data_IF_911751300760
#
_entry.id   IF_911751300760
#
_cell.length_a   1.000
_cell.length_b   1.000
_cell.length_c   1.000
_cell.angle_alpha   90.00
_cell.angle_beta   90.00
_cell.angle_gamma   90.00
#
_symmetry.space_group_name_H-M   'P 1'
#
loop_
_entity.id
_entity.type
_entity.pdbx_description
1 polymer ?
#
# COMPACT_ATOMS: atom_id res chain seq x y z
N UNK A 1 -15.67 32.53 -30.96
CA UNK A 1 -16.15 31.72 -32.00
C UNK A 1 -14.73 30.40 -31.64
N UNK A 2 -14.53 29.32 -31.23
CA UNK A 2 -15.42 28.61 -30.29
C UNK A 2 -14.59 28.30 -28.89
N UNK A 3 -14.83 28.03 -27.82
CA UNK A 3 -15.65 27.03 -26.68
C UNK A 3 -15.07 25.93 -27.27
N UNK A 4 -14.24 25.79 -26.35
CA UNK A 4 -13.96 23.91 -25.55
C UNK A 4 -14.10 24.04 -23.83
N UNK A 5 -14.86 23.63 -23.24
CA UNK A 5 -15.11 23.35 -21.98
C UNK A 5 -14.35 23.36 -20.99
N UNK A 6 -14.16 24.20 -20.07
CA UNK A 6 -13.32 23.84 -18.53
C UNK A 6 -14.40 23.05 -17.88
N UNK A 7 -13.74 21.89 -17.69
CA UNK A 7 -14.12 20.91 -16.98
C UNK A 7 -13.22 20.61 -15.88
N UNK A 8 -13.74 21.00 -14.53
CA UNK A 8 -12.83 20.79 -13.19
C UNK A 8 -11.77 20.07 -12.73
N UNK A 9 -10.67 20.00 -12.91
CA UNK A 9 -9.67 18.78 -12.44
C UNK A 9 -10.46 18.96 -10.74
N UNK A 10 -10.75 18.00 -9.91
CA UNK A 10 -10.58 18.07 -8.51
C UNK A 10 -9.37 18.60 -7.92
N UNK A 11 -9.58 19.45 -7.58
CA UNK A 11 -8.30 20.28 -6.80
C UNK A 11 -8.25 19.25 -5.65
N UNK A 12 -7.75 18.59 -5.56
CA UNK A 12 -6.34 18.02 -4.09
C UNK A 12 -5.46 19.04 -4.79
N UNK A 13 -5.84 20.58 -4.10
CA UNK A 13 -4.45 21.74 -4.18
C UNK A 13 -4.26 21.81 -3.12
N UNK A 14 -2.76 20.83 -2.85
CA UNK A 14 -1.30 20.70 -2.59
C UNK A 14 -0.33 19.69 -2.84
N UNK A 15 -0.29 19.34 -4.24
CA UNK A 15 1.22 18.75 -4.04
C UNK A 15 1.97 19.60 -4.85
N UNK A 16 2.06 20.81 -4.62
CA UNK A 16 3.40 21.86 -5.24
C UNK A 16 4.78 20.91 -5.06
N UNK A 17 5.74 20.84 -6.36
CA UNK A 17 6.71 20.02 -6.36
C UNK A 17 8.10 21.22 -6.38
N UNK A 18 9.15 21.28 -5.40
CA UNK A 18 10.08 22.17 -5.64
C UNK A 18 10.79 21.73 -6.66
N UNK A 19 11.76 22.23 -7.63
CA UNK A 19 12.60 21.92 -8.53
C UNK A 19 13.79 21.44 -7.46
N UNK A 20 14.06 19.96 -7.08
CA UNK A 20 15.29 19.84 -6.63
C UNK A 20 16.56 19.19 -8.02
N UNK A 21 17.30 19.36 -7.65
CA UNK A 21 18.72 18.91 -8.40
C UNK A 21 19.15 17.66 -8.06
N UNK A 22 19.89 17.06 -8.94
CA UNK A 22 19.65 15.35 -8.84
C UNK A 22 21.29 15.72 -7.30
N UNK A 23 21.10 13.89 -6.39
CA UNK A 23 22.00 14.02 -5.27
C UNK A 23 23.15 13.84 -5.90
N UNK A 24 24.17 13.68 -4.84
CA UNK A 24 25.83 14.22 -5.66
C UNK A 24 25.80 12.47 -5.02
N UNK A 25 26.19 11.63 -6.42
CA UNK A 25 27.47 10.43 -6.38
C UNK A 25 28.61 10.11 -5.53
N UNK A 26 28.29 9.20 -4.07
CA UNK A 26 29.58 8.73 -3.20
C UNK A 26 29.64 7.68 -3.63
N UNK A 27 30.89 7.25 -4.09
CA UNK A 27 32.00 6.64 -4.75
C UNK A 27 33.03 6.34 -3.49
N UNK A 28 33.36 4.80 -3.04
CA UNK A 28 34.75 4.70 -2.45
C UNK A 28 34.86 4.54 -1.02
N UNK A 29 35.34 3.17 -0.69
CA UNK A 29 36.64 2.91 0.19
C UNK A 29 35.70 2.25 1.40
N UNK A 30 35.81 0.74 1.82
CA UNK A 30 36.11 0.27 2.92
C UNK A 30 36.96 -1.67 2.95
N UNK A 31 38.31 -1.90 2.45
CA UNK A 31 39.12 -2.52 2.64
C UNK A 31 38.56 -3.99 3.50
N UNK A 32 38.61 -5.41 3.15
CA UNK A 32 38.57 -6.37 3.77
C UNK A 32 39.40 -6.54 4.84
N UNK A 33 39.52 -7.30 5.98
CA UNK A 33 39.99 -7.95 6.86
C UNK A 33 39.63 -9.29 7.19
N UNK A 34 40.25 -10.24 6.69
CA UNK A 34 39.81 -12.18 7.24
C UNK A 34 39.94 -12.01 8.66
N UNK A 35 39.68 -12.89 9.53
CA UNK A 35 40.25 -14.08 10.29
C UNK A 35 39.35 -15.34 10.56
N UNK A 36 40.08 -15.96 10.11
CA UNK A 36 39.86 -17.42 10.60
C UNK A 36 39.80 -18.34 12.58
N UNK A 37 39.17 -18.84 12.68
CA UNK A 37 39.56 -19.93 13.44
C UNK A 37 38.44 -21.09 13.75
N UNK A 38 39.22 -22.30 13.78
CA UNK A 38 38.11 -23.36 14.02
C UNK A 38 37.76 -24.29 15.27
N UNK A 39 37.03 -24.93 15.84
CA UNK A 39 36.53 -26.75 16.50
C UNK A 39 36.21 -25.75 17.65
N UNK A 40 35.57 -26.73 18.27
CA UNK A 40 35.49 -28.23 18.72
C UNK A 40 33.85 -28.13 19.47
N UNK A 41 32.88 -29.60 18.95
CA UNK A 41 32.07 -30.28 19.56
C UNK A 41 32.73 -30.76 20.78
N UNK A 42 32.18 -31.31 22.03
CA UNK A 42 31.56 -32.76 22.20
C UNK A 42 30.05 -32.46 22.85
N UNK A 43 29.08 -34.14 22.69
CA UNK A 43 28.57 -34.31 23.14
C UNK A 43 27.84 -34.38 24.71
N UNK A 44 26.17 -34.64 24.61
CA UNK A 44 25.33 -35.03 25.32
C UNK A 44 26.09 -36.13 26.66
N UNK A 45 25.67 -35.83 27.81
CA UNK A 45 25.16 -36.91 28.63
C UNK A 45 23.50 -36.25 29.69
N UNK A 46 22.97 -37.26 30.16
CA UNK A 46 21.57 -37.67 30.96
C UNK A 46 22.01 -38.43 31.86
N UNK A 47 21.53 -37.90 33.20
CA UNK A 47 20.26 -39.10 34.00
C UNK A 47 19.18 -38.18 33.99
N UNK A 48 18.06 -39.11 34.18
CA UNK A 48 17.46 -40.17 35.06
C UNK A 48 16.95 -39.81 36.10
N UNK A 49 15.12 -39.10 36.03
CA UNK A 49 14.26 -39.38 37.53
C UNK A 49 14.85 -39.83 38.70
N UNK A 50 14.04 -39.17 39.89
CA UNK A 50 13.26 -39.66 40.75
C UNK A 50 11.88 -39.08 40.87
N UNK A 51 11.26 -39.56 41.41
CA UNK A 51 9.72 -39.49 41.63
C UNK A 51 9.48 -39.09 43.21
N UNK A 52 8.26 -38.16 43.80
CA UNK A 52 8.00 -37.82 45.09
C UNK A 52 6.81 -36.69 44.67
N UNK A 53 5.59 -37.75 45.28
CA UNK A 53 4.08 -37.47 45.60
C UNK A 53 3.83 -36.11 46.25
N UNK A 54 3.31 -35.22 45.96
CA UNK A 54 2.84 -34.11 46.41
C UNK A 54 1.54 -33.74 46.35
N UNK A 55 -0.11 -33.55 47.03
CA UNK A 55 -0.83 -33.68 46.66
C UNK A 55 -1.64 -32.23 46.21
N UNK A 56 -2.69 -32.08 45.05
CA UNK A 56 -3.10 -30.58 44.33
C UNK A 56 -3.77 -29.84 45.71
N UNK A 57 -3.20 -28.59 45.89
CA UNK A 57 -3.77 -27.34 46.17
C UNK A 57 -4.97 -26.16 45.53
N UNK A 58 -5.85 -26.20 45.38
CA UNK A 58 -6.77 -25.47 45.08
C UNK A 58 -6.81 -24.20 44.10
N UNK A 59 -7.23 -24.02 42.97
CA UNK A 59 -7.03 -22.85 42.15
C UNK A 59 -8.13 -21.97 42.36
N UNK A 60 -6.88 -21.03 43.50
CA UNK A 60 -7.68 -19.36 43.30
C UNK A 60 -7.55 -18.44 42.43
N UNK A 61 -8.86 -18.04 41.35
CA UNK A 61 -8.72 -17.04 40.41
C UNK A 61 -7.96 -16.04 40.38
N UNK A 62 -6.99 -16.34 39.19
CA UNK A 62 -6.19 -15.01 39.39
C UNK A 62 -6.97 -14.32 38.09
N UNK A 63 -7.38 -12.90 38.28
CA UNK A 63 -8.35 -12.38 37.36
C UNK A 63 -7.38 -11.35 36.52
N UNK A 64 -6.40 -11.64 35.56
CA UNK A 64 -5.51 -11.44 34.81
C UNK A 64 -6.33 -9.87 34.17
N UNK A 65 -5.19 -8.62 34.67
CA UNK A 65 -5.76 -7.20 34.60
C UNK A 65 -5.83 -6.99 33.06
N UNK A 66 -7.29 -6.42 32.04
CA UNK A 66 -7.27 -6.01 30.93
C UNK A 66 -5.42 -5.51 30.46
N UNK A 67 -5.66 -5.46 29.25
CA UNK A 67 -4.01 -5.48 28.75
C UNK A 67 -4.25 -4.03 28.44
N UNK A 68 -2.72 -3.18 28.80
CA UNK A 68 -3.27 -1.52 28.58
C UNK A 68 -3.35 -1.36 27.25
N UNK A 69 -4.14 -0.25 26.98
CA UNK A 69 -4.64 0.47 25.79
C UNK A 69 -3.17 0.60 25.51
N UNK A 70 -3.16 0.07 24.01
CA UNK A 70 -1.45 0.40 23.41
C UNK A 70 -1.72 1.98 22.90
N UNK A 71 -0.85 2.66 23.62
CA UNK A 71 -0.78 3.86 23.29
C UNK A 71 -0.08 4.30 22.40
N UNK A 72 -0.34 4.44 20.96
CA UNK A 72 0.31 4.31 19.66
C UNK A 72 0.62 6.20 20.25
N UNK A 73 1.76 6.88 20.18
CA UNK A 73 2.09 7.82 20.22
C UNK A 73 1.33 8.81 19.13
N UNK A 74 1.04 9.78 19.30
CA UNK A 74 -0.31 10.77 18.37
C UNK A 74 0.61 11.12 17.07
N UNK A 75 0.39 10.38 15.71
CA UNK A 75 0.68 11.26 14.46
C UNK A 75 1.06 12.72 14.43
N UNK A 76 1.87 13.46 14.57
CA UNK A 76 1.97 14.71 13.86
C UNK A 76 1.47 15.04 12.77
N UNK A 77 0.23 15.86 13.06
CA UNK A 77 -0.53 16.73 12.19
C UNK A 77 0.09 16.85 10.41
N UNK A 78 1.39 17.40 10.82
CA UNK A 78 1.93 17.56 9.50
C UNK A 78 2.15 16.27 8.92
N UNK A 79 2.08 14.86 9.32
CA UNK A 79 2.24 13.73 8.68
C UNK A 79 0.82 13.06 8.77
N UNK A 80 -0.36 13.94 8.78
CA UNK A 80 -1.47 12.77 8.36
C UNK A 80 -1.97 13.76 7.10
N UNK A 81 -2.51 12.38 6.50
CA UNK A 81 -3.24 13.22 5.46
C UNK A 81 -4.64 12.90 5.75
N UNK A 82 -5.43 14.40 5.87
CA UNK A 82 -6.54 15.59 6.04
C UNK A 82 -7.68 15.07 4.90
N UNK A 83 -8.61 14.08 4.78
CA UNK A 83 -9.33 14.46 3.52
C UNK A 83 -10.07 16.37 3.13
N UNK A 84 -10.65 16.58 2.57
CA UNK A 84 -10.90 17.83 2.59
C UNK A 84 -12.47 17.57 3.07
N UNK A 85 -12.91 18.75 3.33
CA UNK A 85 -13.68 19.46 4.06
C UNK A 85 -13.70 18.30 5.60
N UNK A 86 -12.78 17.98 6.14
CA UNK A 86 -12.65 17.19 7.48
C UNK A 86 -11.55 18.12 8.54
N UNK A 87 -12.88 18.73 9.63
CA UNK A 87 -12.34 19.65 10.64
C UNK A 87 -11.48 18.95 11.54
N UNK A 88 -10.02 19.08 12.03
CA UNK A 88 -9.30 18.62 12.81
C UNK A 88 -9.37 19.26 13.80
N UNK A 89 -9.85 19.20 15.11
CA UNK A 89 -9.18 19.67 16.11
C UNK A 89 -7.87 18.80 17.17
N UNK A 90 -7.21 19.36 17.39
CA UNK A 90 -5.68 18.78 18.69
C UNK A 90 -6.64 17.93 20.02
N UNK A 91 -7.69 18.37 20.14
CA UNK A 91 -8.29 18.23 21.33
C UNK A 91 -9.80 17.25 21.46
N UNK A 92 -9.86 17.01 20.01
CA UNK A 92 -10.89 16.32 19.47
C UNK A 92 -11.43 14.80 19.64
N UNK A 93 -11.72 14.21 20.52
CA UNK A 93 -11.95 12.52 20.45
C UNK A 93 -12.34 11.81 19.62
N UNK A 94 -13.36 13.06 18.58
CA UNK A 94 -13.50 12.42 17.31
C UNK A 94 -12.87 12.33 16.03
N UNK A 95 -11.85 12.73 16.41
CA UNK A 95 -10.82 12.46 15.27
C UNK A 95 -10.48 11.16 15.17
N UNK A 96 -11.05 10.09 14.42
CA UNK A 96 -10.20 8.56 14.02
C UNK A 96 -9.48 8.67 12.98
N UNK A 97 -7.98 8.35 13.07
CA UNK A 97 -6.80 7.97 12.03
C UNK A 97 -7.43 6.47 11.72
N UNK A 98 -7.21 5.84 10.54
CA UNK A 98 -7.20 4.37 10.21
C UNK A 98 -6.51 3.55 10.64
N UNK A 99 -6.82 2.46 11.26
CA UNK A 99 -5.61 1.83 12.06
C UNK A 99 -4.33 1.77 10.67
N UNK A 100 -2.94 1.66 11.20
CA UNK A 100 -2.16 1.17 10.51
C UNK A 100 -2.15 2.08 9.22
N UNK A 101 -2.21 3.30 8.95
CA UNK A 101 -2.27 4.88 7.88
C UNK A 101 -2.08 5.97 8.67
N UNK A 102 -1.95 6.77 7.78
CA UNK A 102 -1.95 8.06 8.26
C UNK A 102 -3.38 9.56 7.90
N UNK A 103 -4.32 8.43 7.67
CA UNK A 103 -5.51 8.61 6.84
C UNK A 103 -6.81 8.93 8.02
N UNK A 104 -7.09 10.17 8.35
CA UNK A 104 -8.18 10.48 9.03
C UNK A 104 -9.40 10.38 8.00
N UNK A 105 -10.48 9.71 9.03
CA UNK A 105 -12.03 9.70 8.36
C UNK A 105 -12.52 11.22 8.78
N UNK A 106 -13.21 11.02 7.40
CA UNK A 106 -14.08 12.40 6.74
C UNK A 106 -15.65 11.86 7.19
N UNK A 107 -16.74 12.89 7.25
CA UNK A 107 -17.99 12.57 6.58
C UNK A 107 -18.30 12.05 5.98
N UNK A 108 -17.56 11.78 5.05
CA UNK A 108 -17.45 10.97 2.98
C UNK A 108 -16.96 9.60 3.75
N UNK A 109 -16.66 9.20 4.97
CA UNK A 109 -15.83 7.18 5.14
C UNK A 109 -17.50 6.80 4.97
N UNK A 110 -18.39 6.68 4.20
CA UNK A 110 -19.80 5.79 4.46
C UNK A 110 -20.05 5.22 3.17
N UNK A 111 -20.41 3.63 3.06
CA UNK A 111 -21.15 2.73 2.19
C UNK A 111 -19.92 2.15 1.68
N UNK A 112 -18.47 1.47 2.43
CA UNK A 112 -17.61 1.23 2.08
C UNK A 112 -17.78 -0.20 1.89
N UNK A 113 -18.83 -0.94 2.29
CA UNK A 113 -19.32 -2.64 2.05
C UNK A 113 -19.37 -2.78 0.60
N UNK A 114 -18.69 -3.91 0.34
CA UNK A 114 -18.89 -4.82 -0.99
C UNK A 114 -19.45 -6.06 -0.77
N UNK A 115 -20.29 -5.71 -1.90
CA UNK A 115 -21.42 -7.05 -1.93
C UNK A 115 -21.40 -7.59 -3.28
N UNK A 116 -21.36 -7.22 -4.39
CA UNK A 116 -21.11 -7.70 -5.72
C UNK A 116 -19.56 -7.21 -6.19
N UNK A 117 -18.84 -7.88 -6.59
CA UNK A 117 -17.86 -7.62 -7.66
C UNK A 117 -17.45 -8.39 -9.02
N UNK A 118 -18.04 -8.04 -9.95
CA UNK A 118 -17.45 -8.55 -11.67
C UNK A 118 -17.14 -8.14 -12.46
N UNK A 119 -16.08 -9.50 -12.78
CA UNK A 119 -15.08 -8.43 -13.95
C UNK A 119 -15.42 -8.45 -15.34
N UNK A 120 -15.68 -7.34 -15.75
CA UNK A 120 -16.38 -7.03 -17.21
C UNK A 120 -15.33 -6.65 -18.44
N UNK A 121 -14.03 -6.64 -18.15
CA UNK A 121 -12.74 -6.69 -19.50
C UNK A 121 -11.93 -6.35 -19.39
N UNK A 122 -10.61 -6.76 -20.02
CA UNK A 122 -9.35 -6.44 -20.27
C UNK A 122 -9.05 -5.39 -21.70
N UNK A 123 -8.49 -4.60 -21.24
CA UNK A 123 -8.47 -3.63 -22.45
C UNK A 123 -7.23 -3.30 -22.79
N UNK A 124 -6.35 -3.04 -23.95
CA UNK A 124 -4.93 -2.63 -24.10
C UNK A 124 -4.76 -1.34 -24.49
N UNK A 125 -5.93 -0.32 -24.95
CA UNK A 125 -5.70 0.96 -25.22
C UNK A 125 -6.94 1.51 -23.72
N UNK A 126 -6.49 2.62 -23.51
CA UNK A 126 -7.59 3.64 -22.63
C UNK A 126 -8.52 3.57 -23.09
N UNK A 127 -8.79 3.68 -24.76
CA UNK A 127 -9.89 3.76 -25.52
C UNK A 127 -11.25 2.67 -25.18
N UNK A 128 -10.58 1.26 -25.18
CA UNK A 128 -11.66 0.56 -25.12
C UNK A 128 -11.60 -0.07 -24.10
N UNK A 129 -11.35 0.99 -22.40
CA UNK A 129 -12.05 0.72 -21.22
C UNK A 129 -13.34 1.22 -21.49
N UNK A 130 -14.27 0.15 -20.71
CA UNK A 130 -15.43 1.04 -20.29
C UNK A 130 -16.01 2.58 -19.77
N UNK A 131 -16.48 3.23 -20.63
CA UNK A 131 -16.87 4.68 -20.31
C UNK A 131 -18.27 4.63 -19.86
N UNK A 132 -18.76 4.33 -18.90
CA UNK A 132 -19.91 4.77 -18.23
C UNK A 132 -20.44 5.63 -17.33
N UNK A 133 -18.98 6.50 -17.06
CA UNK A 133 -18.65 7.65 -16.47
C UNK A 133 -18.60 6.99 -14.56
N UNK A 134 -18.59 5.94 -14.21
CA UNK A 134 -18.32 5.11 -13.36
C UNK A 134 -16.90 5.90 -12.44
N UNK A 135 -17.10 5.65 -10.97
CA UNK A 135 -15.45 6.09 -10.48
C UNK A 135 -14.70 5.32 -10.26
N UNK A 136 -12.95 5.44 -10.56
CA UNK A 136 -12.35 4.13 -10.76
C UNK A 136 -11.22 4.22 -9.85
N UNK A 137 -10.82 3.12 -9.07
CA UNK A 137 -9.96 2.97 -8.75
C UNK A 137 -8.86 2.55 -9.06
N UNK A 138 -7.48 3.01 -9.62
CA UNK A 138 -6.54 1.89 -9.73
C UNK A 138 -5.22 1.54 -9.30
N UNK A 139 -5.28 -0.16 -8.89
CA UNK A 139 -4.15 -0.92 -8.49
C UNK A 139 -2.65 -0.58 -9.07
N UNK A 140 -2.13 -0.19 -8.76
CA UNK A 140 -0.55 -0.45 -9.62
C UNK A 140 0.80 -1.07 -8.49
N UNK A 141 1.51 -1.36 -9.03
CA UNK A 141 2.78 -2.07 -7.88
C UNK A 141 3.70 -2.84 -9.05
N UNK A 142 4.95 -3.38 -8.04
CA UNK A 142 5.74 -3.65 -8.76
C UNK A 142 5.17 -5.26 -9.29
N UNK A 143 5.49 -6.26 -10.29
CA UNK A 143 5.16 -7.74 -10.16
C UNK A 143 5.87 -8.22 -8.83
N UNK A 144 4.90 -9.61 -8.91
CA UNK A 144 4.77 -10.04 -7.18
C UNK A 144 4.36 -8.92 -6.06
N UNK A 145 4.30 -7.81 -6.21
CA UNK A 145 3.90 -7.13 -4.69
C UNK A 145 2.67 -7.71 -3.95
N UNK A 146 1.51 -8.04 -4.89
CA UNK A 146 0.57 -8.50 -3.88
C UNK A 146 -0.72 -7.73 -4.23
N UNK A 147 -0.54 -7.49 -6.05
CA UNK A 147 -1.99 -6.75 -6.57
C UNK A 147 -2.94 -7.59 -6.38
N UNK A 148 -3.39 -8.64 -7.27
CA UNK A 148 -4.11 -9.69 -7.48
C UNK A 148 -4.63 -10.28 -5.91
N UNK A 149 -3.85 -10.27 -4.91
CA UNK A 149 -4.19 -10.45 -3.69
C UNK A 149 -4.84 -10.15 -2.78
N UNK A 150 -4.90 -8.76 -2.95
CA UNK A 150 -4.89 -7.57 -2.27
C UNK A 150 -6.87 -7.28 -2.97
N UNK A 151 -6.81 -7.00 -4.24
CA UNK A 151 -7.86 -7.28 -5.23
C UNK A 151 -8.77 -8.18 -4.32
N UNK A 152 -8.20 -9.45 -4.64
CA UNK A 152 -9.22 -10.64 -4.17
C UNK A 152 -9.49 -10.25 -2.55
N UNK A 153 -8.58 -10.37 -1.82
CA UNK A 153 -8.84 -9.69 -0.58
C UNK A 153 -10.04 -8.61 0.26
N UNK A 154 -9.73 -7.80 -1.21
CA UNK A 154 -11.02 -6.88 -0.72
C UNK A 154 -12.41 -7.21 -1.06
N UNK A 155 -12.25 -7.47 -2.29
CA UNK A 155 -13.66 -8.48 -2.72
C UNK A 155 -14.20 -9.88 -1.96
N UNK A 156 -13.45 -9.71 -1.11
CA UNK A 156 -13.81 -11.22 -0.29
C UNK A 156 -13.96 -12.36 -1.59
N UNK A 157 -13.62 -12.45 -2.65
CA UNK A 157 -13.47 -13.92 -3.51
C UNK A 157 -12.09 -13.81 -4.18
N UNK A 158 -12.08 -15.37 -4.00
CA UNK A 158 -10.58 -16.15 -4.06
C UNK A 158 -9.84 -16.29 -5.37
N UNK A 159 -10.96 -16.16 -6.57
CA UNK A 159 -10.02 -16.76 -7.96
C UNK A 159 -10.84 -15.17 -8.97
N UNK A 160 -11.29 -14.21 -8.62
CA UNK A 160 -12.08 -12.74 -9.52
C UNK A 160 -10.75 -12.45 -10.19
N UNK A 161 -9.70 -12.03 -9.69
CA UNK A 161 -8.43 -11.80 -10.63
C UNK A 161 -7.92 -12.85 -10.01
N UNK A 162 -6.73 -13.21 -11.06
CA UNK A 162 -5.61 -14.66 -11.63
C UNK A 162 -4.41 -14.40 -10.59
N UNK A 163 -4.39 -14.80 -9.58
CA UNK A 163 -2.79 -14.84 -9.28
C UNK A 163 -2.26 -15.52 -9.21
N UNK A 164 -0.69 -14.88 -9.93
CA UNK A 164 0.37 -16.30 -10.23
C UNK A 164 1.72 -15.86 -9.45
N UNK A 165 2.32 -16.58 -9.07
CA UNK A 165 3.94 -16.76 -8.76
C UNK A 165 4.41 -16.13 -10.35
N UNK A 166 4.76 -16.40 -11.24
CA UNK A 166 5.21 -16.29 -12.22
C UNK A 166 4.84 -14.75 -12.88
N UNK A 167 5.77 -13.71 -12.78
CA UNK A 167 5.75 -12.31 -13.13
C UNK A 167 5.53 -12.42 -14.32
N UNK A 168 4.82 -10.47 -14.94
CA UNK A 168 4.46 -10.85 -16.48
C UNK A 168 3.32 -11.08 -17.20
N UNK A 169 1.90 -11.49 -16.20
CA UNK A 169 1.07 -12.39 -16.98
C UNK A 169 -0.13 -10.98 -16.95
N UNK A 170 -0.36 -9.75 -16.52
CA UNK A 170 -1.15 -9.06 -16.85
C UNK A 170 -0.60 -7.89 -17.71
N UNK A 171 -0.70 -8.17 -19.20
CA UNK A 171 -0.57 -7.33 -19.77
C UNK A 171 -1.82 -6.26 -20.84
N UNK A 172 -3.12 -6.41 -20.01
CA UNK A 172 -3.92 -5.70 -19.98
C UNK A 172 -4.39 -4.53 -18.87
N UNK A 173 -5.54 -3.87 -19.08
CA UNK A 173 -6.12 -2.63 -17.96
C UNK A 173 -7.42 -4.27 -17.79
N UNK A 174 -7.30 -4.56 -16.66
CA UNK A 174 -8.74 -5.21 -16.28
C UNK A 174 -9.79 -4.27 -15.35
N UNK A 175 -11.19 -4.42 -15.59
CA UNK A 175 -11.80 -3.65 -14.80
C UNK A 175 -12.57 -4.48 -14.43
N UNK A 176 -12.88 -4.82 -12.71
CA UNK A 176 -13.45 -4.75 -11.91
C UNK A 176 -14.91 -4.33 -11.95
N UNK A 177 -16.29 -4.51 -12.06
CA UNK A 177 -17.12 -3.55 -11.51
C UNK A 177 -17.57 -4.05 -9.96
N UNK A 178 -17.73 -3.69 -9.05
CA UNK A 178 -17.92 -3.28 -7.84
C UNK A 178 -19.24 -2.49 -7.34
N UNK A 179 -20.49 -3.08 -6.78
CA UNK A 179 -21.75 -2.99 -5.98
C UNK A 179 -22.21 -2.19 -7.37
N UNK A 180 -22.18 -2.57 -8.55
CA UNK A 180 -23.25 -1.74 -10.12
C UNK A 180 -22.63 -0.30 -9.81
N UNK A 181 -21.28 0.17 -9.11
CA UNK A 181 -21.26 1.66 -8.79
C UNK A 181 -19.79 2.10 -8.62
N UNK A 182 -18.91 1.64 -8.85
CA UNK A 182 -17.41 1.67 -9.73
C UNK A 182 -16.56 1.24 -9.79
N UNK A 183 -15.32 0.88 -10.30
CA UNK A 183 -14.67 0.01 -10.55
C UNK A 183 -13.13 0.24 -9.80
N UNK A 184 -12.75 -1.26 -9.57
CA UNK A 184 -11.58 -1.46 -9.06
C UNK A 184 -10.58 -1.70 -10.51
N UNK A 185 -9.31 -1.12 -10.89
CA UNK A 185 -8.98 -1.43 -12.01
C UNK A 185 -7.77 -2.05 -11.36
N UNK A 186 -7.03 -3.48 -11.94
CA UNK A 186 -6.24 -3.85 -12.11
C UNK A 186 -5.44 -3.69 -13.39
N UNK A 187 -4.09 -2.76 -12.77
CA UNK A 187 -3.02 -2.34 -13.99
C UNK A 187 -1.66 -3.26 -14.36
N UNK A 188 -0.96 -3.32 -15.25
CA UNK A 188 0.37 -4.29 -15.46
C UNK A 188 1.14 -3.66 -13.98
N UNK A 189 1.88 -4.35 -13.58
CA UNK A 189 3.10 -4.29 -12.62
C UNK A 189 3.99 -4.23 -13.73
N UNK A 190 4.93 -2.90 -12.82
CA UNK A 190 5.82 -2.44 -13.41
C UNK A 190 7.57 -3.64 -12.57
N UNK A 191 8.51 -2.90 -13.45
CA UNK A 191 9.91 -3.55 -13.06
C UNK A 191 10.04 -4.91 -13.19
N UNK A 192 9.48 -5.52 -14.43
CA UNK A 192 9.83 -7.55 -14.57
C UNK A 192 10.92 -7.35 -15.61
N UNK A 193 11.83 -8.20 -14.43
CA UNK A 193 13.38 -8.55 -14.75
C UNK A 193 13.51 -9.21 -15.66
N UNK A 194 12.32 -10.24 -16.39
CA UNK A 194 12.55 -11.08 -17.63
C UNK A 194 11.75 -10.27 -18.58
N UNK A 195 11.27 -9.39 -18.46
CA UNK A 195 11.07 -8.46 -19.94
C UNK A 195 12.55 -7.91 -20.40
N UNK A 196 12.22 -7.77 -21.78
CA UNK A 196 13.25 -7.01 -22.60
C UNK A 196 13.68 -5.77 -22.30
N UNK A 197 14.70 -5.14 -22.32
CA UNK A 197 15.25 -3.97 -21.77
C UNK A 197 14.50 -3.01 -22.06
N UNK A 198 13.83 -2.57 -23.21
CA UNK A 198 12.98 -1.64 -23.34
C UNK A 198 11.53 -1.57 -22.70
N UNK A 199 11.14 -3.19 -22.28
CA UNK A 199 9.88 -3.22 -21.25
C UNK A 199 10.28 -3.75 -19.83
N UNK A 200 11.80 -2.96 -19.24
CA UNK A 200 12.28 -3.02 -18.31
C UNK A 200 12.22 -1.74 -17.58
N UNK A 201 12.37 -0.83 -18.35
CA UNK A 201 11.55 0.65 -17.91
C UNK A 201 10.43 1.45 -18.12
N UNK A 202 10.18 1.01 -19.68
CA UNK A 202 9.12 1.53 -19.93
C UNK A 202 7.15 0.86 -18.97
N UNK A 203 7.34 1.91 -18.02
CA UNK A 203 6.11 1.43 -17.70
C UNK A 203 4.97 2.11 -18.91
N UNK A 204 4.64 0.54 -19.36
CA UNK A 204 4.08 1.10 -21.11
C UNK A 204 3.13 1.82 -21.29
N UNK A 205 3.72 2.41 -22.37
CA UNK A 205 3.14 3.90 -22.83
C UNK A 205 1.49 3.89 -22.42
N UNK A 206 0.49 3.16 -22.58
CA UNK A 206 -1.09 2.98 -22.40
C UNK A 206 -1.15 2.87 -20.87
N UNK A 207 -0.13 2.32 -19.87
CA UNK A 207 -0.50 3.07 -18.57
C UNK A 207 -0.21 4.34 -18.02
N UNK A 208 0.94 5.05 -18.87
CA UNK A 208 1.12 6.58 -18.76
C UNK A 208 -0.52 7.28 -19.34
N UNK A 209 -1.05 6.69 -20.48
CA UNK A 209 -1.89 6.97 -21.41
C UNK A 209 -3.14 6.99 -20.45
N UNK A 210 -3.20 6.10 -20.00
CA UNK A 210 -5.04 5.81 -18.82
C UNK A 210 -4.68 6.79 -17.59
N UNK A 211 -3.10 6.74 -16.72
CA UNK A 211 -3.28 7.85 -16.12
C UNK A 211 -3.52 9.35 -16.14
N UNK A 212 -3.12 9.85 -17.54
CA UNK A 212 -3.46 10.78 -17.90
C UNK A 212 -4.47 11.78 -18.31
N UNK A 213 -4.73 10.63 -19.37
CA UNK A 213 -6.42 11.11 -19.84
C UNK A 213 -7.78 10.70 -19.37
N UNK A 214 -7.37 9.13 -18.29
CA UNK A 214 -8.67 8.91 -17.67
C UNK A 214 -9.43 9.78 -16.41
N UNK A 215 -10.16 10.90 -16.65
CA UNK A 215 -11.54 11.77 -16.29
C UNK A 215 -11.83 11.01 -14.99
N UNK A 216 -12.49 9.75 -15.20
CA UNK A 216 -13.13 8.67 -13.84
C UNK A 216 -12.37 7.82 -13.05
N UNK A 217 -10.97 8.59 -12.73
CA UNK A 217 -10.00 7.62 -11.94
C UNK A 217 -10.03 8.75 -10.83
N UNK A 218 -10.43 8.59 -9.57
CA UNK A 218 -10.35 8.89 -8.61
C UNK A 218 -9.00 8.88 -8.09
N UNK A 219 -8.75 7.36 -7.64
CA UNK A 219 -7.22 7.59 -7.15
C UNK A 219 -6.35 5.95 -7.53
N UNK A 220 -5.22 6.44 -7.82
CA UNK A 220 -4.07 5.44 -7.57
C UNK A 220 -3.33 4.76 -6.78
N UNK A 221 -3.86 3.90 -6.37
CA UNK A 221 -3.36 3.11 -5.00
C UNK A 221 -2.34 2.07 -5.77
N UNK A 222 -0.82 2.65 -5.52
CA UNK A 222 0.41 1.90 -5.47
C UNK A 222 0.65 1.41 -3.89
N UNK A 223 0.92 -0.21 -4.87
CA UNK A 223 1.44 -0.94 -3.80
C UNK A 223 2.92 -1.36 -3.75
N UNK A 224 3.13 -1.05 -2.59
CA UNK A 224 4.62 -1.62 -2.16
C UNK A 224 4.96 -2.14 -1.10
N UNK A 225 5.99 -3.61 -1.30
CA UNK A 225 6.44 -4.41 -0.48
C UNK A 225 6.69 -4.42 0.64
N UNK A 226 6.43 -4.24 1.59
CA UNK A 226 6.55 -3.85 2.95
C UNK A 226 7.49 -5.13 4.19
N UNK A 227 7.73 -6.03 3.38
CA UNK A 227 8.47 -7.16 3.84
C UNK A 227 10.03 -7.06 3.02
N UNK A 228 10.40 -5.87 2.34
CA UNK A 228 11.67 -5.66 2.10
C UNK A 228 11.89 -4.24 2.01
N UNK A 229 13.65 -3.87 2.21
CA UNK A 229 13.57 -2.32 1.90
C UNK A 229 12.87 -1.69 0.30
N UNK A 230 12.93 -0.55 0.85
CA UNK A 230 12.40 0.16 -0.40
C UNK A 230 13.04 0.28 -1.70
N UNK A 231 12.35 0.03 -2.79
CA UNK A 231 13.11 0.23 -4.39
C UNK A 231 12.93 1.71 -4.99
N UNK A 232 14.48 2.11 -5.47
CA UNK A 232 14.50 3.16 -5.92
C UNK A 232 13.17 3.18 -6.88
N UNK A 233 12.95 2.10 -7.96
CA UNK A 233 11.52 1.59 -8.94
C UNK A 233 10.55 2.46 -8.52
N UNK A 234 10.12 1.70 -7.03
CA UNK A 234 8.74 2.43 -6.70
C UNK A 234 8.69 3.87 -5.77
N UNK A 235 9.90 4.53 -5.71
CA UNK A 235 9.85 6.00 -5.13
C UNK A 235 10.03 6.56 -6.36
N UNK A 236 10.52 6.24 -7.59
CA UNK A 236 10.31 7.05 -8.84
C UNK A 236 8.88 6.57 -9.57
N UNK A 237 7.98 5.85 -9.47
CA UNK A 237 6.91 5.72 -9.06
C UNK A 237 6.35 6.49 -8.99
N UNK A 238 6.03 6.49 -7.43
CA UNK A 238 5.13 7.84 -6.52
C UNK A 238 5.63 9.31 -7.11
N UNK A 239 7.01 9.62 -7.67
CA UNK A 239 7.26 10.75 -7.89
C UNK A 239 7.14 11.05 -9.24
N UNK A 240 6.96 10.56 -9.92
CA UNK A 240 6.00 10.52 -11.22
C UNK A 240 4.43 10.99 -11.40
N UNK A 241 4.05 9.82 -10.60
CA UNK A 241 2.50 10.42 -9.94
C UNK A 241 2.60 11.82 -9.47
N UNK A 242 3.27 12.11 -8.28
CA UNK A 242 3.33 13.06 -8.07
C UNK A 242 3.00 14.70 -9.11
N UNK A 243 4.26 14.34 -9.86
CA UNK A 243 4.71 15.26 -10.96
C UNK A 243 3.73 15.49 -11.69
N UNK A 244 3.08 14.68 -12.11
CA UNK A 244 1.61 14.82 -13.11
C UNK A 244 0.32 14.72 -12.61
N UNK A 245 0.19 15.46 -10.88
CA UNK A 245 -0.98 15.71 -9.92
C UNK A 245 -1.71 14.35 -10.17
N UNK A 246 -1.45 13.09 -10.21
CA UNK A 246 -2.20 12.29 -10.74
C UNK A 246 -2.50 11.85 -8.56
N UNK A 247 -3.84 11.62 -8.34
CA UNK A 247 -3.88 11.47 -6.87
C UNK A 247 -3.71 10.04 -6.79
N UNK A 248 -2.97 10.02 -5.68
CA UNK A 248 -2.50 8.63 -5.31
C UNK A 248 -2.58 8.29 -3.98
N UNK A 249 -2.41 6.80 -3.20
CA UNK A 249 -2.65 6.56 -2.03
C UNK A 249 -1.19 5.36 -1.85
N UNK A 250 -0.31 5.34 -0.90
CA UNK A 250 0.68 4.23 -1.19
C UNK A 250 0.25 2.98 -0.03
N UNK A 251 -0.25 1.55 -0.77
CA UNK A 251 -0.80 0.47 0.26
C UNK A 251 0.53 -0.52 0.36
N UNK A 252 1.55 0.09 1.45
CA UNK A 252 1.98 -0.86 2.07
C UNK A 252 2.03 -2.41 2.23
N UNK A 253 2.36 -3.82 1.41
CA UNK A 253 1.67 -4.83 1.45
C UNK A 253 2.81 -6.00 1.82
N UNK A 254 2.27 -7.36 2.51
CA UNK A 254 2.68 -8.39 3.35
C UNK A 254 2.76 -7.83 4.59
N UNK A 255 2.32 -7.05 4.98
CA UNK A 255 2.68 -6.72 6.83
C UNK A 255 2.61 -8.00 7.75
N UNK A 256 2.35 -8.87 7.36
CA UNK A 256 2.22 -10.41 8.23
C UNK A 256 4.07 -10.72 7.80
N UNK A 257 4.86 -10.52 6.63
CA UNK A 257 6.06 -11.14 6.69
C UNK A 257 7.35 -9.95 6.92
N UNK A 258 7.98 -10.93 7.41
CA UNK A 258 9.38 -10.85 7.76
C UNK A 258 10.49 -11.10 6.63
N UNK A 259 11.18 -10.68 5.96
CA UNK A 259 12.49 -11.58 5.51
C UNK A 259 12.87 -12.25 6.16
N UNK A 260 13.59 -13.20 5.81
CA UNK A 260 14.38 -13.94 7.02
C UNK A 260 15.60 -13.81 6.12
N UNK A 261 16.37 -13.28 7.12
CA UNK A 261 18.00 -12.88 7.40
C UNK A 261 19.02 -13.74 8.48
N UNK A 262 19.91 -13.72 8.11
CA UNK A 262 21.07 -14.25 9.22
C UNK A 262 20.77 -13.52 10.63
N UNK A 263 20.21 -12.29 10.41
CA UNK A 263 19.55 -11.46 12.17
C UNK A 263 18.30 -11.13 12.15
N UNK A 264 17.30 -11.60 11.30
CA UNK A 264 16.03 -11.30 11.00
C UNK A 264 16.33 -10.01 10.50
N UNK A 265 15.43 -9.96 9.32
CA UNK A 265 15.33 -9.14 8.39
C UNK A 265 14.38 -7.62 8.94
N UNK A 266 14.23 -6.54 8.62
CA UNK A 266 13.55 -5.66 9.14
C UNK A 266 12.20 -5.84 9.31
N UNK A 267 11.83 -5.34 10.12
CA UNK A 267 9.94 -5.54 10.29
C UNK A 267 9.58 -4.56 9.34
N UNK A 268 8.44 -5.08 9.12
CA UNK A 268 7.66 -4.21 7.86
C UNK A 268 7.40 -2.76 8.43
N UNK A 269 6.92 -2.37 9.75
CA UNK A 269 7.18 -1.10 10.01
C UNK A 269 8.16 -0.51 10.00
N UNK A 270 9.32 -1.10 10.07
CA UNK A 270 10.74 -0.34 9.88
C UNK A 270 10.67 0.17 8.48
N UNK A 271 10.69 -1.27 7.56
CA UNK A 271 10.74 -0.75 5.98
C UNK A 271 9.97 0.71 5.55
N UNK A 272 8.18 0.54 6.14
CA UNK A 272 7.48 1.23 6.00
C UNK A 272 8.13 2.97 6.33
N UNK A 273 8.72 2.68 7.50
CA UNK A 273 9.38 4.31 7.92
C UNK A 273 10.18 4.59 7.32
N UNK A 274 11.20 3.88 6.91
CA UNK A 274 12.04 4.14 6.02
C UNK A 274 11.68 4.82 4.64
N UNK A 275 10.66 4.03 3.87
CA UNK A 275 10.20 4.22 2.35
C UNK A 275 9.82 5.89 2.59
N UNK A 276 8.80 6.03 3.96
CA UNK A 276 7.92 7.62 4.31
C UNK A 276 9.33 8.40 4.12
N UNK A 277 10.15 8.20 5.16
CA UNK A 277 11.38 9.20 5.22
C UNK A 277 11.98 9.56 3.64
N UNK A 278 12.23 8.63 3.07
CA UNK A 278 12.59 8.61 1.77
C UNK A 278 12.05 9.40 0.92
N UNK A 279 10.39 9.20 0.90
CA UNK A 279 9.31 9.70 -0.33
C UNK A 279 9.21 11.12 0.09
N UNK A 280 9.16 11.63 1.63
CA UNK A 280 9.22 12.93 1.99
C UNK A 280 9.99 13.96 1.16
N UNK A 281 10.90 13.69 0.77
CA UNK A 281 12.41 14.39 -0.35
C UNK A 281 11.43 14.36 -1.58
N UNK A 282 10.26 14.23 -1.83
CA UNK A 282 9.50 14.38 -2.93
C UNK A 282 8.71 14.93 -3.15
N UNK A 283 8.04 15.19 -1.53
CA UNK A 283 6.16 16.18 -1.44
C UNK A 283 6.12 17.05 -0.55
N UNK A 284 5.62 17.83 -0.63
CA UNK A 284 5.30 18.84 0.25
C UNK A 284 4.82 18.45 1.36
N UNK A 285 3.68 17.54 1.00
CA UNK A 285 2.65 17.25 1.96
C UNK A 285 2.98 15.43 2.28
N UNK A 286 3.01 14.41 3.21
CA UNK A 286 3.03 12.94 3.09
C UNK A 286 1.78 13.02 2.19
N UNK A 287 2.57 11.68 1.67
CA UNK A 287 1.08 11.26 0.63
C UNK A 287 0.47 9.95 1.35
N UNK A 288 -0.71 9.77 1.76
CA UNK A 288 -1.80 8.82 2.15
C UNK A 288 -1.32 7.63 1.98
N UNK A 289 -1.18 7.13 2.94
CA UNK A 289 -0.76 5.51 2.97
C UNK A 289 -1.52 4.45 4.14
N UNK A 290 -0.99 3.24 3.64
CA UNK A 290 -2.12 2.31 4.40
C UNK A 290 -1.01 0.98 4.40
N UNK A 291 -1.28 0.20 5.80
CA UNK A 291 -0.63 -0.83 5.51
C UNK A 291 -1.42 -2.37 5.82
N UNK A 292 -1.27 -2.90 4.92
CA UNK A 292 -2.35 -4.52 4.36
C UNK A 292 -1.59 -5.76 4.37
N UNK A 293 -2.30 -6.79 4.74
CA UNK A 293 -2.00 -7.91 4.53
C UNK A 293 -3.56 -8.57 4.06
N UNK A 294 -3.09 -9.32 3.09
CA UNK A 294 -4.14 -10.25 2.71
C UNK A 294 -4.27 -11.60 3.14
N UNK A 295 -3.29 -11.64 3.92
CA UNK A 295 -3.03 -13.06 4.50
C UNK A 295 -3.97 -13.14 5.78
N UNK A 296 -4.17 -11.88 6.61
CA UNK A 296 -4.17 -11.61 8.25
C UNK A 296 -5.73 -10.61 8.08
N UNK A 297 -6.33 -10.08 6.83
CA UNK A 297 -6.76 -9.09 6.32
C UNK A 297 -6.66 -7.85 6.95
N UNK A 298 -5.61 -7.59 7.59
CA UNK A 298 -5.32 -6.14 7.96
C UNK A 298 -5.42 -5.23 7.13
N UNK A 299 -5.28 -4.10 7.40
CA UNK A 299 -5.65 -2.86 6.37
C UNK A 299 -6.56 -3.01 5.38
N UNK A 300 -7.73 -4.16 5.13
CA UNK A 300 -9.04 -4.30 4.55
C UNK A 300 -10.15 -3.52 4.42
N UNK A 301 -10.59 -2.93 6.05
CA UNK A 301 -11.50 -2.65 5.88
C UNK A 301 -11.26 -1.02 5.85
N UNK A 302 -10.12 -0.51 6.06
CA UNK A 302 -9.73 0.68 6.05
C UNK A 302 -9.09 1.24 4.72
N UNK A 303 -8.90 0.42 4.08
CA UNK A 303 -8.85 1.09 2.27
C UNK A 303 -10.58 0.51 1.94
N UNK A 304 -10.95 -0.09 2.19
CA UNK A 304 -12.57 0.27 1.85
C UNK A 304 -13.52 1.71 2.43
N UNK A 305 -13.42 1.85 3.69
CA UNK A 305 -13.38 3.06 3.57
C UNK A 305 -12.73 4.37 3.32
N UNK A 306 -11.41 4.44 3.05
CA UNK A 306 -10.99 5.12 1.99
C UNK A 306 -11.09 5.73 0.95
N UNK A 307 -11.29 4.09 0.21
CA UNK A 307 -11.93 4.33 -1.53
C UNK A 307 -13.25 5.20 -0.99
N UNK A 308 -13.89 4.50 -0.06
CA UNK A 308 -15.65 4.97 -0.30
C UNK A 308 -15.21 6.75 0.57
N UNK A 309 -14.74 7.44 1.12
CA UNK A 309 -14.82 8.80 1.64
C UNK A 309 -14.17 9.29 0.36
N UNK A 310 -12.66 8.60 -0.66
CA UNK A 310 -12.56 9.64 -1.89
C UNK A 310 -13.39 9.66 -2.91
N UNK A 311 -14.42 8.24 -3.21
CA UNK A 311 -15.58 8.44 -4.26
C UNK A 311 -16.72 9.10 -3.84
N UNK A 312 -16.73 9.14 -2.39
CA UNK A 312 -18.02 10.29 -2.04
C UNK A 312 -18.32 11.38 -2.03
N UNK A 313 -16.82 11.63 -2.12
CA UNK A 313 -16.30 13.10 -2.04
C UNK A 313 -16.44 13.44 -3.66
N UNK A 314 -16.05 12.66 -4.43
CA UNK A 314 -15.69 12.56 -5.97
C UNK A 314 -17.36 12.63 -6.49
N UNK A 315 -18.28 11.95 -5.89
CA UNK A 315 -19.58 11.95 -6.91
C UNK A 315 -20.27 13.15 -5.75
N UNK A 316 -19.60 14.07 -5.12
CA UNK A 316 -20.16 15.31 -4.06
C UNK A 316 -20.13 16.63 -5.46
N UNK A 317 -18.64 16.13 -6.12
CA UNK A 317 -18.08 17.40 -6.71
C UNK A 317 -17.18 17.63 -8.26
#
# INVERSE_FOLDING_TARGET
>A
MAVIAQFHKLHFSTFLLTRAQPPPSLSRHFKATLCSKLYRLPTLIRPQSALSTAEPIPVSQFVEPPPPAETQSPIPLDKLFIPPETEVSLDDPTTRVLKGSNIVLSKYARDAQVAQAEFVKSSVKTEDCPSDGSPEFALVGRSNVGKSSLLNSLVKRKKLALTSKKPGKTQCINHFRINESWFLVDLPGYGYAAAPQECRTDWAKFTKDYFLNRSTLVSVFLLIDASIPAKKIDLEYASWLGQNQIPMTLVFTKCDKRKKKKNGGKHPEENVNDFQELIRGYFQTTPPWIMTSSVTNQGRDEILLHMAQLRNYWLKH
#
